data_IF_976737262464
#
_entry.id   IF_976737262464
#
_cell.length_a   1.000
_cell.length_b   1.000
_cell.length_c   1.000
_cell.angle_alpha   90.00
_cell.angle_beta   90.00
_cell.angle_gamma   90.00
#
_symmetry.space_group_name_H-M   'P 1'
#
loop_
_entity.id
_entity.type
_entity.pdbx_description
1 polymer ?
#
# COMPACT_ATOMS: atom_id res chain seq x y z
N UNK A 1 -17.70 -4.55 16.49
CA UNK A 1 -17.04 -4.69 16.09
C UNK A 1 -17.27 -4.41 14.40
N UNK A 2 -16.28 -4.00 14.03
CA UNK A 2 -16.39 -3.40 12.34
C UNK A 2 -16.21 -4.75 11.82
N UNK A 3 -16.87 -5.08 10.55
CA UNK A 3 -16.50 -6.31 9.85
C UNK A 3 -15.11 -6.58 9.59
N UNK A 4 -14.54 -5.62 8.88
CA UNK A 4 -12.78 -5.52 8.72
C UNK A 4 -12.25 -6.44 9.44
N UNK A 5 -12.36 -6.06 11.37
CA UNK A 5 -11.23 -6.54 12.30
C UNK A 5 -11.94 -7.49 12.31
N UNK A 6 -13.22 -8.37 12.53
CA UNK A 6 -13.22 -9.57 12.01
C UNK A 6 -12.79 -10.23 11.32
N UNK A 7 -12.80 -10.31 9.79
CA UNK A 7 -12.41 -10.87 9.15
C UNK A 7 -10.50 -11.26 9.01
N UNK A 8 -9.96 -9.67 9.78
CA UNK A 8 -9.13 -9.83 9.67
C UNK A 8 -8.30 -11.03 11.42
N UNK A 9 -9.45 -10.65 12.02
CA UNK A 9 -9.52 -12.06 13.19
C UNK A 9 -9.38 -13.24 12.37
N UNK A 10 -10.15 -13.80 11.99
CA UNK A 10 -10.39 -14.94 11.21
C UNK A 10 -8.84 -15.76 10.28
N UNK A 11 -8.72 -14.30 9.38
CA UNK A 11 -7.30 -14.83 9.11
C UNK A 11 -6.16 -14.72 9.52
N UNK A 12 -6.00 -14.06 10.77
CA UNK A 12 -4.98 -13.80 12.15
C UNK A 12 -4.81 -15.46 12.52
N UNK A 13 -5.88 -15.54 12.88
CA UNK A 13 -6.36 -17.38 13.67
C UNK A 13 -6.05 -18.39 12.59
N UNK A 14 -6.74 -18.79 11.84
CA UNK A 14 -6.31 -18.94 11.08
C UNK A 14 -4.86 -19.40 10.21
N UNK A 15 -3.96 -18.54 10.13
CA UNK A 15 -2.35 -18.54 10.09
C UNK A 15 -1.59 -18.89 11.27
N UNK A 16 -1.93 -18.71 12.65
CA UNK A 16 -1.49 -18.68 13.49
C UNK A 16 -1.73 -20.56 14.40
N UNK A 17 -3.50 -20.90 13.91
CA UNK A 17 -3.63 -22.28 13.80
C UNK A 17 -2.60 -23.47 12.63
N UNK A 18 -1.98 -23.37 12.01
CA UNK A 18 -1.48 -23.47 10.51
C UNK A 18 0.10 -23.49 11.01
N UNK A 19 0.52 -22.35 11.85
CA UNK A 19 1.69 -22.55 11.61
C UNK A 19 2.77 -21.36 11.05
N UNK A 20 1.73 -20.90 10.15
CA UNK A 20 2.13 -20.08 9.08
C UNK A 20 2.69 -18.46 9.31
N UNK A 21 2.83 -17.68 8.33
CA UNK A 21 3.02 -15.96 8.97
C UNK A 21 1.92 -15.81 8.33
N UNK A 22 1.38 -14.53 9.33
CA UNK A 22 0.26 -13.91 8.70
C UNK A 22 0.65 -12.53 7.87
N UNK A 23 0.04 -12.64 6.52
CA UNK A 23 0.48 -11.61 5.23
C UNK A 23 0.04 -10.39 5.85
N UNK A 24 1.15 -9.40 5.70
CA UNK A 24 0.75 -7.93 5.54
C UNK A 24 -0.51 -7.68 4.71
N UNK A 25 -0.92 -8.17 3.25
CA UNK A 25 -1.88 -8.45 2.47
C UNK A 25 -3.39 -8.31 3.09
N UNK A 26 -3.60 -8.62 4.38
CA UNK A 26 -4.43 -9.70 4.97
C UNK A 26 -5.12 -7.80 5.95
N UNK A 27 -4.44 -7.00 6.09
CA UNK A 27 -4.20 -5.48 6.76
C UNK A 27 -4.71 -5.03 5.14
N UNK A 28 -5.94 -4.55 4.82
CA UNK A 28 -6.46 -3.39 3.90
C UNK A 28 -5.96 -2.34 4.18
N UNK A 29 -5.74 -1.53 4.79
CA UNK A 29 -5.02 -0.15 5.47
C UNK A 29 -3.23 -0.43 5.04
N UNK A 30 -2.41 -1.46 5.47
CA UNK A 30 -1.42 -1.71 4.83
C UNK A 30 -1.29 -2.13 3.56
N UNK A 31 -2.59 -2.97 2.71
CA UNK A 31 -2.14 -3.07 1.23
C UNK A 31 -2.28 -1.95 0.69
N UNK A 32 -3.60 -1.12 0.76
CA UNK A 32 -3.69 0.61 0.53
C UNK A 32 -2.30 1.23 0.42
N UNK A 33 -1.51 1.27 1.39
CA UNK A 33 -0.65 2.15 1.36
C UNK A 33 0.73 1.41 0.39
N UNK A 34 0.64 0.34 0.46
CA UNK A 34 1.65 -0.46 -0.16
C UNK A 34 1.14 -0.30 -2.09
N UNK A 35 -0.08 0.15 -2.32
CA UNK A 35 -0.37 -0.08 -3.70
C UNK A 35 0.19 1.66 -4.19
N UNK A 36 -0.30 2.69 -3.26
CA UNK A 36 0.06 3.62 -3.23
C UNK A 36 2.04 4.44 -3.46
N UNK A 37 2.51 3.19 -2.50
CA UNK A 37 3.98 3.21 -2.30
C UNK A 37 4.28 2.94 -4.14
N UNK A 38 3.70 2.10 -4.83
CA UNK A 38 3.84 0.87 -6.01
C UNK A 38 3.93 1.92 -7.00
N UNK A 39 2.47 2.75 -7.29
CA UNK A 39 1.90 3.84 -8.00
C UNK A 39 3.33 5.06 -7.84
N UNK A 40 3.78 5.54 -6.89
CA UNK A 40 4.21 6.57 -6.33
C UNK A 40 5.95 5.86 -7.10
N UNK A 41 6.47 5.01 -6.81
CA UNK A 41 7.73 4.51 -7.84
C UNK A 41 7.13 3.75 -8.95
N UNK A 42 6.30 3.83 -9.31
CA UNK A 42 6.11 3.81 -10.87
C UNK A 42 6.28 5.23 -11.71
N UNK A 43 5.71 5.91 -11.31
CA UNK A 43 5.59 7.57 -11.71
C UNK A 43 7.45 8.04 -11.79
N UNK A 44 8.17 7.70 -10.71
CA UNK A 44 9.27 8.21 -10.31
C UNK A 44 10.62 7.16 -11.44
N UNK A 45 9.58 5.94 -11.78
CA UNK A 45 10.78 5.17 -12.62
C UNK A 45 10.73 5.34 -13.89
N UNK A 46 9.59 6.07 -14.25
CA UNK A 46 9.18 6.53 -15.73
C UNK A 46 9.65 8.16 -15.87
N UNK A 47 9.77 8.91 -14.83
CA UNK A 47 9.88 10.49 -14.91
C UNK A 47 11.39 10.62 -15.94
N UNK A 48 11.49 11.45 -16.66
CA UNK A 48 12.34 12.50 -17.32
C UNK A 48 12.54 13.56 -16.86
N UNK A 49 14.10 13.24 -16.08
CA UNK A 49 14.56 14.40 -15.25
C UNK A 49 14.93 15.51 -16.63
N UNK A 50 15.58 15.38 -17.81
CA UNK A 50 15.94 16.04 -18.88
C UNK A 50 14.70 17.27 -19.22
N UNK A 51 13.16 16.83 -19.26
CA UNK A 51 12.23 17.60 -19.81
C UNK A 51 10.87 17.38 -18.66
N UNK A 52 11.02 16.81 -17.77
CA UNK A 52 9.89 16.70 -16.61
C UNK A 52 9.34 18.25 -15.52
N UNK A 53 8.84 18.41 -15.38
CA UNK A 53 8.60 19.50 -14.02
C UNK A 53 8.92 18.39 -12.82
N UNK A 54 9.80 18.66 -12.34
CA UNK A 54 9.78 18.18 -10.75
C UNK A 54 8.54 18.64 -9.49
N UNK A 55 7.90 19.87 -9.56
CA UNK A 55 7.25 20.58 -8.66
C UNK A 55 5.95 19.98 -9.42
N UNK A 56 5.81 19.81 -10.55
CA UNK A 56 4.10 18.91 -10.79
C UNK A 56 4.83 17.19 -10.62
N UNK A 57 5.75 17.26 -10.66
CA UNK A 57 5.55 15.77 -10.11
C UNK A 57 5.69 15.21 -8.71
N UNK A 58 6.06 16.51 -7.74
CA UNK A 58 6.05 16.04 -6.36
C UNK A 58 4.68 16.16 -6.35
N UNK A 59 3.59 17.41 -6.52
CA UNK A 59 2.38 17.76 -6.17
C UNK A 59 1.82 16.31 -7.07
N UNK A 60 1.77 15.28 -7.94
CA UNK A 60 1.15 14.70 -8.23
C UNK A 60 1.28 13.28 -7.12
N UNK A 61 2.42 13.02 -6.63
CA UNK A 61 2.66 12.11 -5.86
C UNK A 61 2.62 12.46 -4.65
N UNK A 62 2.78 13.96 -3.95
CA UNK A 62 2.24 14.03 -2.18
C UNK A 62 0.78 14.88 -2.36
N UNK A 63 0.06 15.20 -3.08
CA UNK A 63 -1.35 15.72 -3.11
C UNK A 63 -2.08 15.07 -2.66
N UNK A 64 -2.10 13.90 -1.63
CA UNK A 64 -2.71 13.54 -0.74
C UNK A 64 -2.85 14.04 0.38
N UNK A 65 -3.50 14.98 0.70
CA UNK A 65 -4.26 15.16 1.96
C UNK A 65 -5.45 15.57 2.50
#
# INVERSE_FOLDING_TARGET
VPDEIIKRAEVVLDAVSKNNCVERLCNENISAQDDEYKDAMEKLLTFDIDNGDLNLFFEEIFSSS
#
